data_IF_198804229680
#
_entry.id   IF_198804229680
#
_cell.length_a   1.000
_cell.length_b   1.000
_cell.length_c   1.000
_cell.angle_alpha   90.00
_cell.angle_beta   90.00
_cell.angle_gamma   90.00
#
_symmetry.space_group_name_H-M   'P 1'
#
loop_
_entity.id
_entity.type
_entity.pdbx_description
1 polymer ?
#
# COMPACT_ATOMS: atom_id res chain seq x y z
N UNK A 1 -23.13 -21.72 27.74
CA UNK A 1 -22.46 -20.87 27.64
C UNK A 1 -21.96 -20.44 26.21
N UNK A 2 -22.39 -20.09 25.21
CA UNK A 2 -22.26 -19.95 23.87
C UNK A 2 -22.01 -18.65 22.87
N UNK A 3 -23.24 -17.15 24.53
CA UNK A 3 -23.01 -16.04 23.94
C UNK A 3 -21.96 -15.08 24.33
N UNK A 4 -20.70 -15.27 24.93
CA UNK A 4 -19.99 -14.49 26.10
C UNK A 4 -18.64 -14.54 24.67
N UNK A 5 -18.59 -14.67 23.91
CA UNK A 5 -17.61 -15.10 22.85
C UNK A 5 -17.69 -13.88 21.80
N UNK A 6 -18.60 -13.08 21.76
CA UNK A 6 -18.43 -12.18 20.25
C UNK A 6 -19.08 -10.60 21.32
N UNK A 7 -18.94 -10.31 22.35
CA UNK A 7 -19.06 -9.12 23.27
C UNK A 7 -17.02 -9.23 23.45
N UNK A 8 -16.45 -10.04 23.94
CA UNK A 8 -15.24 -9.96 23.90
C UNK A 8 -14.28 -9.06 22.66
N UNK A 9 -14.93 -9.54 21.37
CA UNK A 9 -14.06 -9.36 20.35
C UNK A 9 -14.33 -7.73 20.15
N UNK A 10 -15.60 -7.47 19.98
CA UNK A 10 -16.44 -6.15 19.74
C UNK A 10 -15.50 -4.87 20.82
N UNK A 11 -15.42 -5.28 22.21
CA UNK A 11 -14.85 -4.35 22.89
C UNK A 11 -13.27 -4.36 23.23
N UNK A 12 -12.62 -5.14 22.81
CA UNK A 12 -10.95 -5.19 21.92
C UNK A 12 -10.72 -4.09 20.71
N UNK A 13 -12.19 -4.22 20.14
CA UNK A 13 -11.73 -3.13 18.81
C UNK A 13 -12.21 -1.76 18.85
N UNK A 14 -13.50 -1.63 20.10
CA UNK A 14 -13.34 -0.24 20.62
C UNK A 14 -12.11 0.04 21.53
N UNK A 15 -11.50 -0.36 22.74
CA UNK A 15 -10.62 -0.45 23.44
C UNK A 15 -9.30 -0.02 22.47
N UNK A 16 -9.00 -1.00 20.96
CA UNK A 16 -7.77 -0.80 20.33
C UNK A 16 -7.89 1.11 19.77
N UNK A 17 -9.02 0.68 18.93
CA UNK A 17 -9.70 2.01 18.48
C UNK A 17 -9.71 3.58 19.34
N UNK A 18 -9.80 3.21 20.59
CA UNK A 18 -10.37 4.31 21.15
C UNK A 18 -8.81 4.37 22.04
N UNK A 19 -8.02 3.91 22.22
CA UNK A 19 -6.46 4.04 22.60
C UNK A 19 -6.04 4.68 21.37
N UNK A 20 -5.93 3.88 20.20
CA UNK A 20 -5.27 5.08 19.15
C UNK A 20 -5.67 6.51 18.82
N UNK A 21 -7.01 6.69 18.90
CA UNK A 21 -7.61 8.05 19.24
C UNK A 21 -6.92 8.81 20.54
N UNK A 22 -7.09 7.95 21.74
CA UNK A 22 -6.38 8.55 22.64
C UNK A 22 -4.89 8.91 22.87
N UNK A 23 -3.93 7.84 21.99
CA UNK A 23 -2.90 7.97 21.87
C UNK A 23 -2.51 9.44 20.64
N UNK A 24 -3.28 8.95 19.94
CA UNK A 24 -3.71 10.19 19.10
C UNK A 24 -4.30 11.58 19.46
N UNK A 25 -4.66 12.28 20.25
CA UNK A 25 -5.35 13.09 20.97
C UNK A 25 -4.11 13.19 21.79
N UNK A 26 -3.44 12.44 22.86
CA UNK A 26 -2.46 12.94 23.42
C UNK A 26 -0.99 13.48 22.89
N UNK A 27 -0.78 12.23 21.79
CA UNK A 27 -0.07 12.34 21.20
C UNK A 27 -0.24 13.97 19.73
N UNK A 28 -0.83 14.00 20.08
CA UNK A 28 -1.17 15.58 18.92
C UNK A 28 -0.01 16.25 19.55
N UNK A 29 1.02 16.88 18.82
CA UNK A 29 1.83 17.94 19.15
C UNK A 29 0.29 19.48 19.30
N UNK A 30 -0.17 19.81 20.39
CA UNK A 30 -0.57 21.08 20.49
C UNK A 30 0.08 21.80 19.59
N UNK A 31 -0.11 22.74 18.49
CA UNK A 31 0.22 23.59 17.33
C UNK A 31 1.72 23.17 16.87
N UNK A 32 1.55 23.42 15.77
CA UNK A 32 3.36 23.11 14.95
C UNK A 32 4.63 24.11 15.72
N UNK A 33 5.53 24.24 15.03
CA UNK A 33 6.29 22.71 15.25
C UNK A 33 7.20 22.83 16.16
N UNK A 34 7.33 21.47 16.87
CA UNK A 34 8.87 22.16 18.17
C UNK A 34 9.29 20.69 17.46
N UNK A 35 9.72 20.16 16.63
CA UNK A 35 10.65 19.55 16.31
C UNK A 35 11.94 20.64 16.19
N UNK A 36 13.68 20.53 16.78
CA UNK A 36 14.55 21.13 16.81
C UNK A 36 14.54 22.52 16.10
N UNK A 37 14.85 23.48 16.10
CA UNK A 37 15.27 24.07 14.55
C UNK A 37 16.27 23.77 13.71
N UNK A 38 15.43 23.36 12.57
CA UNK A 38 16.16 22.46 11.55
C UNK A 38 15.23 21.01 11.25
N UNK A 39 14.41 20.59 11.96
CA UNK A 39 13.68 19.64 11.89
C UNK A 39 12.89 19.82 10.48
N UNK A 40 12.72 19.08 9.69
CA UNK A 40 11.70 19.18 7.94
C UNK A 40 10.88 18.29 7.97
N UNK A 41 9.76 18.53 7.94
CA UNK A 41 8.79 16.95 7.57
C UNK A 41 8.55 17.33 5.99
N UNK A 42 7.98 16.44 5.85
CA UNK A 42 7.58 16.37 4.23
C UNK A 42 6.17 16.68 4.34
N UNK A 43 5.51 17.77 3.64
CA UNK A 43 4.32 18.12 3.13
C UNK A 43 3.76 18.85 4.71
N UNK A 44 4.58 19.28 5.26
CA UNK A 44 4.45 20.43 6.51
C UNK A 44 4.91 21.59 6.10
N UNK A 45 4.84 22.59 6.46
CA UNK A 45 5.17 24.05 7.00
C UNK A 45 6.80 23.71 7.69
N UNK A 46 7.90 23.71 6.98
CA UNK A 46 9.14 23.64 7.81
C UNK A 46 9.72 25.46 7.77
N UNK A 47 10.20 25.93 9.30
CA UNK A 47 10.71 27.38 9.76
C UNK A 47 12.35 27.06 9.55
N UNK A 48 12.81 27.33 8.68
CA UNK A 48 14.32 27.34 8.33
C UNK A 48 14.55 28.95 8.91
N UNK A 49 15.77 28.77 10.02
CA UNK A 49 16.93 29.95 10.49
C UNK A 49 17.40 30.63 9.38
N UNK A 50 17.63 31.89 9.14
CA UNK A 50 18.30 32.46 8.08
C UNK A 50 19.25 33.70 9.69
N UNK A 51 20.38 34.45 8.33
CA UNK A 51 21.03 35.59 8.99
C UNK A 51 19.96 36.50 9.58
N UNK A 52 20.20 36.90 10.44
CA UNK A 52 19.74 38.27 11.21
C UNK A 52 20.18 39.49 10.07
N UNK A 53 19.59 40.02 8.81
CA UNK A 53 19.68 41.14 8.62
C UNK A 53 19.11 42.12 8.18
N UNK A 54 18.03 41.34 6.48
CA UNK A 54 16.95 41.57 5.75
C UNK A 54 16.19 41.79 6.78
N UNK A 55 14.62 42.35 7.09
CA UNK A 55 13.24 42.57 7.37
C UNK A 55 12.20 41.37 6.57
N UNK A 56 11.54 41.11 7.59
CA UNK A 56 10.39 40.01 6.90
C UNK A 56 9.67 41.02 5.59
N UNK A 57 9.48 42.61 6.15
CA UNK A 57 8.62 43.36 5.07
C UNK A 57 9.68 43.73 4.03
N UNK A 58 10.85 43.74 4.28
CA UNK A 58 11.92 43.86 2.29
C UNK A 58 11.58 42.63 1.92
N UNK A 59 12.01 41.31 2.77
CA UNK A 59 12.22 40.35 1.75
C UNK A 59 10.49 40.23 0.82
N UNK A 60 9.40 40.52 1.18
CA UNK A 60 8.03 40.76 0.94
C UNK A 60 7.90 41.61 -0.56
N UNK A 61 8.04 40.85 -1.23
CA UNK A 61 7.61 41.85 -2.79
C UNK A 61 6.01 41.82 -2.80
N UNK A 62 5.54 43.09 -3.32
CA UNK A 62 3.98 43.67 -2.78
C UNK A 62 3.17 43.00 -4.19
N UNK A 63 4.38 42.58 -5.75
CA UNK A 63 4.16 42.15 -6.41
C UNK A 63 3.95 40.64 -6.93
N UNK A 64 5.14 40.25 -5.94
CA UNK A 64 5.02 38.65 -6.38
C UNK A 64 5.17 38.21 -4.99
N UNK A 65 4.67 38.42 -3.50
CA UNK A 65 4.96 37.64 -2.25
C UNK A 65 6.45 37.50 -2.44
N UNK A 66 6.36 36.16 -1.90
CA UNK A 66 7.84 35.68 -1.28
C UNK A 66 8.30 34.99 -2.49
N UNK A 67 7.79 34.80 -3.87
CA UNK A 67 8.54 34.20 -4.99
C UNK A 67 9.80 33.68 -4.99
N UNK A 68 10.52 34.91 -4.79
CA UNK A 68 11.91 35.35 -5.37
C UNK A 68 12.69 35.01 -4.41
N UNK A 69 12.38 34.15 -3.33
CA UNK A 69 13.01 33.45 -2.31
C UNK A 69 13.09 31.88 -2.46
N UNK A 70 14.53 31.25 -2.73
CA UNK A 70 14.28 29.97 -3.30
C UNK A 70 14.68 28.93 -2.31
N UNK A 71 14.32 27.92 -1.86
CA UNK A 71 15.33 26.71 -1.33
C UNK A 71 16.13 26.01 -1.94
N UNK A 72 17.10 25.88 -1.85
CA UNK A 72 18.23 25.23 -2.60
C UNK A 72 18.92 24.07 -0.85
N UNK A 73 18.81 22.71 -1.66
CA UNK A 73 19.19 21.86 -1.08
C UNK A 73 21.04 20.76 -1.34
N UNK A 74 21.63 21.09 -0.88
CA UNK A 74 22.81 20.22 -1.35
C UNK A 74 23.20 21.29 -2.80
N UNK A 75 23.37 22.60 -2.97
CA UNK A 75 23.45 23.22 -3.81
C UNK A 75 22.63 23.43 -4.96
N UNK A 76 21.48 22.63 -5.06
CA UNK A 76 20.60 22.04 -5.90
C UNK A 76 19.00 23.02 -5.72
N UNK A 77 18.68 23.84 -6.50
CA UNK A 77 17.44 24.31 -6.83
C UNK A 77 16.27 23.24 -6.33
N UNK A 78 15.34 23.47 -5.49
CA UNK A 78 14.12 22.53 -4.94
C UNK A 78 13.24 22.82 -5.49
N UNK A 79 12.91 24.14 -5.96
CA UNK A 79 11.69 24.86 -7.10
C UNK A 79 10.53 25.29 -5.49
N UNK A 80 10.81 24.91 -4.55
CA UNK A 80 10.38 25.33 -3.10
C UNK A 80 10.56 26.46 -2.96
N UNK A 81 8.84 27.48 -2.47
CA UNK A 81 9.37 28.85 -2.55
C UNK A 81 9.00 28.95 -1.35
N UNK A 82 9.13 30.23 -0.35
CA UNK A 82 8.88 30.52 0.73
C UNK A 82 7.47 31.07 0.86
N UNK A 83 6.74 30.83 1.86
CA UNK A 83 4.98 31.15 2.33
C UNK A 83 5.06 32.09 3.21
N UNK A 84 6.48 32.82 4.12
CA UNK A 84 6.47 33.31 5.17
C UNK A 84 7.40 33.50 6.08
N UNK A 85 7.51 34.53 6.43
CA UNK A 85 8.42 34.52 7.20
C UNK A 85 8.56 35.27 8.84
N UNK A 86 9.33 35.36 9.62
CA UNK A 86 9.34 35.62 10.75
C UNK A 86 10.37 36.55 11.37
N UNK A 87 10.61 37.24 12.05
CA UNK A 87 11.54 38.17 12.36
C UNK A 87 11.86 37.66 14.44
N UNK A 88 10.98 37.54 15.09
CA UNK A 88 11.42 37.43 16.12
C UNK A 88 10.79 35.84 16.79
N UNK A 89 11.29 34.89 17.69
CA UNK A 89 12.50 35.46 18.26
C UNK A 89 13.79 35.38 17.74
N UNK A 90 13.69 34.64 16.71
CA UNK A 90 14.59 34.53 15.94
C UNK A 90 14.41 34.78 14.19
N UNK A 91 14.86 35.49 13.27
CA UNK A 91 14.59 35.39 11.92
C UNK A 91 14.51 33.79 11.67
N UNK A 92 13.27 34.02 10.79
CA UNK A 92 13.29 31.96 10.60
C UNK A 92 12.57 32.36 8.91
N UNK A 93 12.56 31.63 8.23
CA UNK A 93 11.40 31.55 6.62
C UNK A 93 10.49 30.13 6.94
N UNK A 94 9.44 30.27 6.58
CA UNK A 94 8.55 29.53 6.29
C UNK A 94 8.40 29.18 4.69
N UNK A 95 8.61 27.45 4.72
CA UNK A 95 8.43 26.87 3.23
C UNK A 95 7.66 25.70 3.56
N UNK A 96 6.79 25.94 2.48
CA UNK A 96 5.59 24.61 2.01
C UNK A 96 6.56 23.54 1.84
N UNK A 97 6.79 22.66 2.63
CA UNK A 97 7.61 21.30 2.18
C UNK A 97 6.96 20.29 1.35
N UNK A 98 5.73 20.74 0.33
CA UNK A 98 5.18 19.97 -0.56
C UNK A 98 5.73 19.97 -2.17
N UNK A 99 5.68 18.71 -2.31
CA UNK A 99 6.24 18.40 -4.04
C UNK A 99 5.08 19.26 -4.63
N UNK A 100 5.81 20.47 -5.30
CA UNK A 100 5.12 21.42 -5.98
C UNK A 100 5.45 21.65 -7.17
N UNK A 101 5.36 20.77 -8.31
CA UNK A 101 5.62 21.07 -9.79
C UNK A 101 5.28 22.46 -9.79
N UNK A 102 6.39 23.19 -10.63
CA UNK A 102 6.39 24.27 -10.95
C UNK A 102 5.72 23.79 -12.68
N UNK A 103 4.49 25.03 -13.18
CA UNK A 103 3.96 24.60 -14.29
C UNK A 103 4.96 24.99 -15.45
N UNK A 104 5.33 23.63 -16.35
CA UNK A 104 6.55 24.06 -17.20
C UNK A 104 8.04 23.81 -16.83
N UNK A 105 8.37 22.93 -15.85
CA UNK A 105 9.89 22.44 -15.63
C UNK A 105 9.86 21.11 -16.23
N UNK A 106 11.20 21.17 -16.58
CA UNK A 106 11.72 19.92 -17.54
C UNK A 106 11.78 19.01 -16.33
N UNK A 107 11.49 17.72 -16.98
CA UNK A 107 10.93 16.36 -16.66
C UNK A 107 12.40 15.67 -15.62
N UNK A 108 13.43 16.59 -15.53
CA UNK A 108 14.72 15.57 -15.33
C UNK A 108 15.48 16.39 -14.31
N UNK A 109 14.74 17.87 -14.09
CA UNK A 109 15.47 18.95 -12.72
C UNK A 109 14.83 18.38 -11.55
N UNK A 110 13.48 18.25 -11.50
CA UNK A 110 12.98 18.24 -10.21
C UNK A 110 12.82 16.99 -9.31
N UNK A 111 12.86 16.21 -10.39
CA UNK A 111 12.92 14.45 -9.72
C UNK A 111 14.06 14.26 -9.05
N UNK A 112 14.86 14.32 -9.67
CA UNK A 112 16.45 14.32 -9.30
C UNK A 112 16.98 15.08 -8.09
N UNK A 113 16.31 16.45 -7.36
CA UNK A 113 15.93 16.83 -6.59
C UNK A 113 15.09 16.57 -5.36
N UNK A 114 14.27 16.12 -5.78
CA UNK A 114 13.54 15.44 -4.71
C UNK A 114 14.01 13.82 -4.41
N UNK A 115 14.65 12.92 -5.47
CA UNK A 115 15.48 12.00 -5.03
C UNK A 115 16.11 12.11 -4.12
N UNK A 116 17.03 13.18 -3.83
CA UNK A 116 17.92 13.92 -3.11
C UNK A 116 17.47 13.76 -2.11
N UNK A 117 16.30 14.55 -1.92
CA UNK A 117 15.74 14.78 -0.34
C UNK A 117 14.97 13.59 0.18
N UNK A 118 13.91 12.88 -0.59
CA UNK A 118 13.57 11.65 -0.12
C UNK A 118 14.47 10.30 0.08
N UNK A 119 15.42 9.91 -1.11
CA UNK A 119 16.70 8.89 -1.42
C UNK A 119 15.86 7.64 -0.87
N UNK A 120 17.06 6.53 -0.62
CA UNK A 120 16.20 5.50 0.21
C UNK A 120 15.91 5.59 1.95
N UNK A 121 14.22 5.57 2.11
CA UNK A 121 13.57 5.75 2.81
C UNK A 121 13.67 4.86 4.40
N UNK A 122 14.19 3.65 3.77
CA UNK A 122 14.42 2.50 4.58
C UNK A 122 16.09 2.35 5.11
N UNK A 123 16.35 3.52 4.50
CA UNK A 123 17.89 3.72 4.90
C UNK A 123 18.43 4.65 6.10
N UNK A 124 17.50 5.61 5.89
CA UNK A 124 17.54 6.71 7.25
C UNK A 124 16.96 6.69 8.43
N UNK A 125 16.14 5.64 8.77
CA UNK A 125 15.90 5.05 10.15
C UNK A 125 16.55 5.33 10.91
N UNK A 126 16.26 5.87 12.42
CA UNK A 126 15.22 6.52 12.52
C UNK A 126 16.08 7.95 12.84
N UNK A 127 16.81 8.39 12.93
CA UNK A 127 17.56 9.90 12.97
C UNK A 127 17.03 10.82 12.15
N UNK A 128 16.83 10.47 10.63
CA UNK A 128 16.23 11.62 9.49
C UNK A 128 18.11 11.48 8.63
N UNK A 129 17.94 12.79 8.19
CA UNK A 129 18.92 12.91 7.13
C UNK A 129 19.29 14.56 7.08
N UNK A 130 20.51 14.66 7.39
CA UNK A 130 20.96 15.84 7.42
C UNK A 130 21.41 16.15 6.28
N UNK A 131 20.84 17.53 5.72
CA UNK A 131 21.11 17.98 4.50
C UNK A 131 21.62 19.58 4.61
N UNK A 132 22.75 19.99 3.62
CA UNK A 132 22.99 21.45 3.64
C UNK A 132 21.81 22.05 3.11
N UNK A 133 21.44 23.23 3.69
CA UNK A 133 20.40 24.07 2.71
C UNK A 133 20.79 25.53 2.75
N UNK A 134 20.39 26.51 1.60
CA UNK A 134 20.29 27.36 0.95
C UNK A 134 19.57 28.23 0.37
N UNK A 135 19.32 29.38 0.92
CA UNK A 135 17.98 30.39 0.68
C UNK A 135 18.54 31.67 0.16
N UNK A 136 18.44 31.04 -1.06
CA UNK A 136 18.67 32.53 -2.22
C UNK A 136 17.55 33.43 -2.68
N UNK A 137 17.49 34.83 -2.23
CA UNK A 137 16.94 35.86 -2.27
C UNK A 137 17.74 36.36 -3.86
N UNK A 138 16.37 36.69 -5.22
CA UNK A 138 16.96 36.81 -5.94
C UNK A 138 16.10 38.58 -6.01
N UNK A 139 17.38 39.68 -6.43
CA UNK A 139 16.71 41.07 -6.19
C UNK A 139 17.58 42.11 -6.91
N UNK A 140 17.22 42.77 -8.30
CA UNK A 140 17.93 43.58 -9.01
C UNK A 140 18.58 42.98 -9.28
N UNK A 141 18.90 41.82 -9.98
CA UNK A 141 20.12 40.89 -10.93
C UNK A 141 20.82 40.83 -9.86
N UNK A 142 20.75 40.50 -8.72
CA UNK A 142 21.82 40.48 -7.38
C UNK A 142 21.05 38.72 -6.81
N UNK A 143 21.86 37.95 -6.61
CA UNK A 143 21.56 36.83 -5.52
C UNK A 143 22.36 36.89 -4.13
N UNK A 144 21.70 37.30 -2.94
CA UNK A 144 21.92 37.17 -1.72
C UNK A 144 21.91 35.70 -1.14
N UNK A 145 22.49 35.12 -0.51
CA UNK A 145 22.46 33.95 0.30
C UNK A 145 21.94 34.17 1.47
N UNK A 146 20.75 33.75 2.19
CA UNK A 146 20.26 34.02 3.82
C UNK A 146 20.44 32.82 4.64
N UNK A 147 20.72 31.76 4.19
CA UNK A 147 20.87 30.39 4.65
C UNK A 147 22.08 31.18 5.88
N UNK A 148 22.60 30.30 6.70
CA UNK A 148 24.14 30.36 7.76
C UNK A 148 24.94 29.61 6.83
N UNK A 149 26.38 29.52 6.67
CA UNK A 149 27.40 28.93 6.17
C UNK A 149 27.14 27.50 6.48
N UNK A 150 27.25 27.19 7.90
CA UNK A 150 26.52 25.61 8.03
C UNK A 150 25.63 25.33 8.58
N UNK A 151 24.43 25.96 7.65
CA UNK A 151 23.08 25.51 7.98
C UNK A 151 22.87 24.00 7.37
N UNK A 152 22.24 23.26 8.46
CA UNK A 152 22.04 22.06 8.39
C UNK A 152 20.53 21.61 8.60
N UNK A 153 19.48 21.24 7.88
CA UNK A 153 18.65 20.76 8.13
C UNK A 153 18.25 19.39 8.24
N UNK A 154 17.50 18.41 8.80
CA UNK A 154 16.99 17.09 9.22
C UNK A 154 15.85 16.92 8.65
N UNK A 155 15.85 16.33 7.44
CA UNK A 155 14.37 16.02 6.68
C UNK A 155 14.00 14.81 7.55
N UNK A 156 12.75 14.40 8.29
CA UNK A 156 11.81 13.49 8.80
C UNK A 156 11.21 12.98 7.91
N UNK A 157 11.29 11.65 7.21
CA UNK A 157 10.23 10.94 6.28
C UNK A 157 9.13 10.53 7.21
N UNK A 158 9.08 9.93 8.06
CA UNK A 158 8.41 9.40 8.84
C UNK A 158 7.63 10.46 10.17
N UNK A 159 6.18 10.55 9.57
CA UNK A 159 5.69 11.25 11.07
C UNK A 159 5.44 11.32 12.03
N UNK A 160 4.97 11.50 13.42
CA UNK A 160 4.84 11.43 14.01
C UNK A 160 3.94 10.04 14.53
N UNK A 161 2.79 10.25 13.90
CA UNK A 161 1.74 9.07 14.04
C UNK A 161 2.25 8.05 13.12
N UNK A 162 3.60 7.92 12.56
CA UNK A 162 4.11 6.65 11.72
C UNK A 162 3.72 5.44 12.70
N UNK A 163 4.26 5.28 14.17
CA UNK A 163 4.10 4.28 14.89
C UNK A 163 2.79 3.44 14.60
N UNK A 164 1.73 4.56 15.15
CA UNK A 164 -0.10 4.05 15.24
C UNK A 164 0.00 3.45 13.92
N UNK A 165 -0.02 4.24 12.50
CA UNK A 165 0.20 3.20 11.14
C UNK A 165 0.53 1.88 11.17
N UNK A 166 1.58 2.06 11.45
CA UNK A 166 2.58 0.87 11.23
C UNK A 166 1.93 -0.29 12.26
N UNK A 167 1.18 -0.02 13.35
CA UNK A 167 0.56 -1.24 15.03
C UNK A 167 -0.69 -1.14 13.38
N UNK A 168 -1.48 -0.33 13.05
CA UNK A 168 -2.99 -0.51 12.63
C UNK A 168 -2.53 -1.78 11.32
N UNK A 169 -1.89 -1.31 10.49
CA UNK A 169 -1.05 -2.52 9.21
C UNK A 169 -0.81 -3.78 9.95
N UNK A 170 -0.23 -3.96 11.17
CA UNK A 170 0.34 -5.82 12.08
C UNK A 170 -0.92 -5.97 12.26
N UNK A 171 -1.94 -5.02 13.29
CA UNK A 171 -3.00 -5.29 13.03
C UNK A 171 -4.26 -5.83 12.30
N UNK A 172 -4.27 -5.69 10.97
CA UNK A 172 -5.10 -5.98 9.70
C UNK A 172 -4.68 -7.42 9.63
N UNK A 173 -3.35 -7.00 9.30
CA UNK A 173 -2.64 -8.58 8.91
C UNK A 173 -2.77 -9.62 10.27
N UNK A 174 -2.45 -9.41 11.30
CA UNK A 174 -3.01 -10.52 12.60
C UNK A 174 -4.30 -10.66 12.49
N UNK A 175 -5.23 -10.09 12.13
CA UNK A 175 -6.42 -10.43 11.97
C UNK A 175 -6.89 -10.92 11.21
N UNK A 176 -6.18 -10.85 9.89
CA UNK A 176 -6.64 -11.48 8.17
C UNK A 176 -5.85 -13.30 9.19
N UNK A 177 -4.99 -13.30 9.77
CA UNK A 177 -4.27 -14.67 9.85
C UNK A 177 -5.06 -15.36 10.81
N UNK A 178 -5.46 -14.37 12.01
CA UNK A 178 -6.65 -14.74 13.17
C UNK A 178 -7.92 -15.52 12.49
N UNK A 179 -8.39 -14.49 11.76
CA UNK A 179 -9.83 -14.99 11.18
C UNK A 179 -9.35 -16.31 9.66
N UNK A 180 -8.30 -16.53 9.13
CA UNK A 180 -8.22 -17.66 8.30
C UNK A 180 -8.38 -19.12 9.45
N UNK A 181 -7.53 -18.60 10.22
CA UNK A 181 -7.63 -19.80 11.33
C UNK A 181 -9.01 -20.35 12.18
N UNK A 182 -9.54 -19.27 12.58
CA UNK A 182 -10.82 -19.32 12.90
C UNK A 182 -12.36 -18.98 12.57
N UNK A 183 -11.87 -19.27 11.18
CA UNK A 183 -13.22 -18.86 10.64
C UNK A 183 -12.83 -19.18 8.98
N UNK A 184 -14.46 -19.35 8.29
CA UNK A 184 -13.87 -19.95 7.02
C UNK A 184 -14.05 -19.11 5.64
N UNK A 185 -13.41 -17.89 6.38
CA UNK A 185 -12.71 -16.54 5.37
C UNK A 185 -12.44 -17.15 4.45
N UNK A 186 -11.49 -17.64 4.42
CA UNK A 186 -10.17 -18.23 3.24
C UNK A 186 -10.60 -19.80 2.91
N UNK A 187 -11.94 -20.28 3.25
CA UNK A 187 -11.74 -22.14 3.12
C UNK A 187 -13.05 -22.25 2.36
N UNK A 188 -13.11 -23.10 1.10
CA UNK A 188 -14.40 -23.32 0.52
C UNK A 188 -15.46 -24.07 1.19
N UNK A 189 -16.59 -23.95 0.50
CA UNK A 189 -17.90 -24.60 1.04
C UNK A 189 -17.49 -25.90 1.12
N UNK A 190 -18.21 -26.32 2.34
CA UNK A 190 -18.27 -27.85 2.51
C UNK A 190 -19.30 -28.16 3.25
N UNK A 191 -19.95 -29.61 2.79
CA UNK A 191 -20.81 -30.08 3.78
C UNK A 191 -22.04 -29.60 5.17
N UNK A 192 -22.71 -29.72 5.78
CA UNK A 192 -23.22 -29.56 6.41
C UNK A 192 -22.80 -30.27 7.26
N UNK A 193 -22.24 -29.11 8.78
CA UNK A 193 -21.60 -30.05 9.82
C UNK A 193 -19.98 -30.45 9.88
N UNK A 194 -19.12 -30.15 8.54
CA UNK A 194 -17.86 -30.45 8.57
C UNK A 194 -17.05 -28.92 9.16
N UNK A 195 -16.59 -30.20 10.34
CA UNK A 195 -15.74 -29.57 10.95
C UNK A 195 -14.47 -28.61 10.46
N UNK A 196 -14.56 -26.83 11.24
CA UNK A 196 -13.66 -26.21 10.42
C UNK A 196 -12.17 -27.13 9.72
N UNK A 197 -11.16 -27.59 11.07
CA UNK A 197 -9.90 -27.62 11.15
C UNK A 197 -10.51 -29.11 9.49
N UNK A 198 -11.10 -29.45 9.03
CA UNK A 198 -11.09 -30.46 8.16
C UNK A 198 -11.57 -29.80 6.64
N UNK A 199 -11.72 -28.61 6.76
CA UNK A 199 -12.18 -27.77 5.14
C UNK A 199 -10.94 -27.47 4.70
N UNK A 200 -11.13 -27.40 3.27
CA UNK A 200 -9.93 -27.01 2.40
C UNK A 200 -9.79 -25.47 2.56
N UNK A 201 -8.48 -24.54 2.32
CA UNK A 201 -8.21 -23.33 2.02
C UNK A 201 -8.44 -23.28 0.33
N UNK A 202 -9.19 -22.37 -0.20
CA UNK A 202 -9.09 -22.06 -1.15
C UNK A 202 -8.52 -21.25 -1.74
N UNK A 203 -7.87 -21.41 -2.88
CA UNK A 203 -6.64 -20.94 -3.40
C UNK A 203 -7.30 -19.20 -3.57
N UNK A 204 -8.34 -19.17 -4.27
CA UNK A 204 -8.74 -17.87 -4.86
C UNK A 204 -9.04 -16.66 -3.39
N UNK A 205 -9.60 -17.43 -2.37
CA UNK A 205 -9.92 -16.43 -1.27
C UNK A 205 -8.89 -15.84 -0.36
N UNK A 206 -7.46 -16.83 -0.76
CA UNK A 206 -6.09 -16.51 -0.44
C UNK A 206 -5.30 -15.54 -1.24
N UNK A 207 -5.52 -15.54 -2.23
CA UNK A 207 -4.87 -14.47 -3.34
C UNK A 207 -5.82 -13.14 -2.95
N UNK A 208 -6.76 -13.50 -3.08
CA UNK A 208 -7.16 -11.70 -2.65
C UNK A 208 -7.19 -11.50 -1.18
N UNK A 209 -6.76 -12.51 -0.54
CA UNK A 209 -6.31 -11.94 1.14
C UNK A 209 -5.06 -11.37 0.88
N UNK A 210 -4.62 -12.12 0.05
CA UNK A 210 -2.46 -11.71 0.26
C UNK A 210 -2.70 -10.10 -0.67
N UNK A 211 -3.58 -9.94 -1.72
CA UNK A 211 -3.11 -8.72 -2.92
C UNK A 211 -4.02 -7.77 -1.67
N UNK A 212 -5.04 -8.04 -1.17
CA UNK A 212 -5.40 -7.14 0.01
C UNK A 212 -4.39 -6.91 1.06
N UNK A 213 -3.98 -7.59 1.84
CA UNK A 213 -2.66 -7.84 3.02
C UNK A 213 -1.62 -6.49 1.98
N UNK A 214 -0.94 -6.86 0.88
CA UNK A 214 0.31 -6.07 0.43
C UNK A 214 -0.71 -4.58 -0.31
N UNK A 215 -1.42 -4.39 -0.91
CA UNK A 215 -1.80 -3.25 -1.42
C UNK A 215 -2.23 -2.62 0.05
N UNK A 216 -3.35 -2.57 1.09
CA UNK A 216 -3.37 -1.87 2.24
C UNK A 216 -2.16 -1.65 3.12
N UNK A 217 -1.14 -2.45 2.80
CA UNK A 217 0.73 -2.24 3.31
C UNK A 217 0.97 -1.05 2.65
N UNK A 218 0.96 -1.52 1.59
CA UNK A 218 1.82 0.18 0.69
C UNK A 218 0.97 1.11 0.50
N UNK A 219 -0.56 1.46 0.74
CA UNK A 219 -1.36 2.34 0.86
C UNK A 219 -0.58 3.27 1.66
N UNK A 220 -1.08 2.41 2.84
CA UNK A 220 -0.39 3.15 4.29
C UNK A 220 1.59 3.57 4.58
N UNK A 221 1.83 2.63 3.73
CA UNK A 221 3.46 2.73 3.60
C UNK A 221 4.02 4.37 2.59
N UNK A 222 3.31 4.20 1.36
CA UNK A 222 2.91 5.29 0.62
C UNK A 222 2.51 6.60 1.22
N UNK A 223 1.32 6.59 1.75
CA UNK A 223 1.16 7.65 2.73
C UNK A 223 1.74 7.87 4.16
N UNK A 224 2.74 7.64 4.74
CA UNK A 224 3.56 7.73 5.78
C UNK A 224 4.94 8.55 5.06
N UNK A 225 5.23 7.48 3.77
CA UNK A 225 6.41 8.27 3.59
C UNK A 225 6.22 9.84 2.55
N UNK A 226 5.28 9.59 1.78
CA UNK A 226 4.83 10.96 0.77
C UNK A 226 4.22 12.09 1.37
N UNK A 227 3.14 11.66 2.44
CA UNK A 227 2.84 12.50 3.06
C UNK A 227 1.49 12.77 2.46
N UNK A 228 1.25 12.62 1.40
CA UNK A 228 -0.10 12.23 0.53
C UNK A 228 -0.87 11.64 0.52
N UNK A 229 -2.37 11.34 0.06
CA UNK A 229 -2.90 10.19 -0.25
C UNK A 229 -2.77 9.91 -1.24
N UNK A 230 -2.09 8.38 -1.55
CA UNK A 230 -1.95 7.90 -3.06
C UNK A 230 -2.88 7.84 -3.33
N UNK A 231 -3.13 7.97 -4.70
CA UNK A 231 -3.69 7.61 -6.05
C UNK A 231 -4.25 5.88 -5.80
N UNK A 232 -5.19 5.61 -6.13
CA UNK A 232 -5.21 4.51 -6.38
C UNK A 232 -5.31 3.99 -7.35
N UNK A 233 -4.37 3.19 -7.79
CA UNK A 233 -4.05 3.33 -9.65
C UNK A 233 -5.19 2.38 -9.78
N UNK A 234 -5.94 2.62 -11.36
CA UNK A 234 -6.38 1.84 -11.88
C UNK A 234 -6.25 0.38 -11.98
N UNK A 235 -4.57 -0.24 -12.24
CA UNK A 235 -4.09 -0.90 -12.50
C UNK A 235 -3.81 -1.82 -11.47
N UNK A 236 -3.32 -1.37 -10.08
CA UNK A 236 -3.34 -2.13 -9.13
C UNK A 236 -5.52 -2.86 -8.61
N UNK A 237 -6.11 -1.70 -8.82
CA UNK A 237 -7.85 -2.52 -8.79
C UNK A 237 -8.04 -3.48 -10.21
N UNK A 238 -7.66 -3.53 -11.14
CA UNK A 238 -7.94 -3.84 -12.32
C UNK A 238 -6.84 -5.58 -11.78
N UNK A 239 -5.33 -5.65 -11.30
CA UNK A 239 -4.86 -6.54 -10.75
C UNK A 239 -5.70 -7.37 -9.69
N UNK A 240 -6.56 -6.72 -8.76
CA UNK A 240 -7.12 -6.98 -7.76
C UNK A 240 -8.46 -7.71 -8.72
N UNK A 241 -9.09 -7.25 -8.93
CA UNK A 241 -9.96 -7.13 -9.92
C UNK A 241 -9.77 -8.42 -11.12
N UNK A 242 -8.93 -8.59 -11.73
CA UNK A 242 -8.52 -10.18 -12.37
C UNK A 242 -8.52 -11.07 -11.45
N UNK A 243 -7.67 -11.06 -10.34
CA UNK A 243 -7.67 -12.06 -9.34
C UNK A 243 -8.69 -12.45 -8.80
N UNK A 244 -9.93 -11.33 -8.59
CA UNK A 244 -10.77 -11.95 -8.27
C UNK A 244 -12.29 -12.58 -9.39
N UNK A 245 -12.01 -12.37 -10.47
CA UNK A 245 -12.29 -12.55 -11.61
C UNK A 245 -11.98 -13.96 -11.53
N UNK A 246 -10.93 -14.17 -11.42
CA UNK A 246 -10.34 -15.87 -12.02
C UNK A 246 -10.45 -16.41 -11.19
N UNK A 247 -10.85 -15.86 -9.69
CA UNK A 247 -11.65 -16.93 -8.75
C UNK A 247 -13.00 -17.08 -8.75
N UNK A 248 -13.81 -16.37 -9.10
CA UNK A 248 -15.07 -16.13 -9.39
C UNK A 248 -15.30 -17.73 -10.38
N UNK A 249 -14.25 -17.24 -11.52
CA UNK A 249 -14.43 -18.22 -12.84
C UNK A 249 -13.94 -19.06 -12.40
N UNK A 250 -13.06 -19.85 -11.97
CA UNK A 250 -12.82 -21.25 -11.58
C UNK A 250 -13.74 -21.86 -10.23
N UNK A 251 -14.52 -21.14 -9.72
CA UNK A 251 -15.79 -21.82 -8.61
C UNK A 251 -17.33 -22.16 -9.14
N UNK A 252 -17.55 -21.06 -10.70
CA UNK A 252 -18.40 -21.32 -11.23
C UNK A 252 -18.68 -22.45 -12.24
N UNK A 253 -17.42 -23.22 -12.94
CA UNK A 253 -17.11 -24.45 -13.38
C UNK A 253 -17.21 -25.42 -11.87
N UNK A 254 -17.55 -25.57 -11.21
CA UNK A 254 -17.51 -26.35 -9.94
C UNK A 254 -18.83 -26.89 -9.16
N UNK A 255 -20.20 -25.91 -9.74
CA UNK A 255 -21.08 -26.81 -9.84
C UNK A 255 -21.38 -28.64 -9.46
N UNK A 256 -21.30 -29.07 -8.36
CA UNK A 256 -21.15 -30.40 -8.13
C UNK A 256 -20.35 -31.32 -7.42
N UNK A 257 -18.94 -30.95 -7.57
CA UNK A 257 -18.16 -31.52 -6.93
C UNK A 257 -18.18 -31.63 -5.57
N UNK A 258 -18.65 -32.89 -4.89
CA UNK A 258 -18.29 -32.70 -3.39
C UNK A 258 -16.93 -32.53 -3.13
N UNK A 259 -16.44 -32.15 -2.30
CA UNK A 259 -14.80 -31.62 -2.13
C UNK A 259 -13.77 -32.82 -2.11
N UNK A 260 -13.32 -33.76 -3.28
CA UNK A 260 -12.61 -34.58 -3.50
C UNK A 260 -11.61 -34.15 -2.66
N UNK A 261 -11.60 -34.98 -1.69
CA UNK A 261 -10.62 -34.45 -0.42
C UNK A 261 -9.41 -34.15 -1.14
N UNK A 262 -8.84 -33.07 -0.95
CA UNK A 262 -7.35 -32.25 -0.49
C UNK A 262 -7.35 -32.59 0.38
N UNK A 263 -6.27 -33.25 1.23
CA UNK A 263 -5.54 -33.66 2.42
C UNK A 263 -6.34 -32.31 3.85
N UNK A 264 -7.06 -32.70 4.40
CA UNK A 264 -7.68 -32.55 5.77
C UNK A 264 -6.74 -31.35 6.22
N UNK A 265 -7.24 -30.05 5.78
CA UNK A 265 -6.59 -28.74 6.59
C UNK A 265 -5.08 -28.47 7.05
N UNK A 266 -4.54 -28.82 5.65
CA UNK A 266 -3.19 -28.40 5.70
C UNK A 266 -2.87 -27.64 4.60
N UNK A 267 -2.48 -26.30 5.28
CA UNK A 267 -2.49 -24.94 4.49
C UNK A 267 -2.00 -25.24 3.06
N UNK A 268 -0.87 -25.14 2.44
CA UNK A 268 -0.30 -25.46 1.57
C UNK A 268 -0.68 -26.62 0.76
N UNK A 269 -0.83 -28.15 1.50
CA UNK A 269 -1.56 -29.16 0.44
C UNK A 269 -2.36 -28.74 -0.10
N UNK A 270 -3.37 -27.85 0.83
CA UNK A 270 -4.73 -27.63 -0.10
C UNK A 270 -4.74 -26.72 -0.85
N UNK A 271 -3.64 -25.51 -0.89
CA UNK A 271 -3.78 -24.61 -1.67
C UNK A 271 -3.09 -25.19 -3.23
N UNK A 272 -1.92 -26.68 -3.37
CA UNK A 272 -1.43 -26.86 -4.43
C UNK A 272 -2.33 -27.91 -4.81
N UNK A 273 -2.96 -28.71 -4.45
CA UNK A 273 -3.57 -29.52 -4.33
C UNK A 273 -5.13 -29.61 -4.86
N UNK A 274 -5.29 -30.45 -6.36
CA UNK A 274 -7.12 -30.88 -6.56
C UNK A 274 -7.46 -32.20 -6.71
N UNK A 275 -8.35 -32.36 -6.98
CA UNK A 275 -9.42 -34.16 -7.08
C UNK A 275 -7.89 -35.15 -7.12
N UNK A 276 -7.10 -35.02 -7.54
CA UNK A 276 -5.85 -35.98 -7.90
C UNK A 276 -4.60 -35.69 -7.38
N UNK A 277 -4.78 -34.84 -6.36
CA UNK A 277 -3.43 -34.45 -5.78
C UNK A 277 -2.56 -33.19 -6.39
N UNK A 278 -1.66 -32.61 -6.04
CA UNK A 278 -0.87 -31.62 -6.05
C UNK A 278 -1.09 -31.72 -7.65
N UNK A 279 -1.57 -30.42 -7.71
CA UNK A 279 -1.98 -29.79 -9.49
C UNK A 279 -0.55 -28.72 -9.58
N UNK A 280 -0.57 -29.08 -11.52
CA UNK A 280 0.85 -28.10 -12.02
C UNK A 280 0.30 -26.62 -11.98
N UNK A 281 -1.15 -26.19 -12.85
CA UNK A 281 -1.60 -25.01 -12.34
C UNK A 281 -2.05 -24.27 -11.43
N UNK A 282 -1.82 -24.92 -10.17
CA UNK A 282 -2.26 -24.49 -9.07
C UNK A 282 -0.94 -24.09 -8.59
N UNK A 283 -0.13 -24.96 -8.73
CA UNK A 283 1.68 -24.39 -8.05
C UNK A 283 1.70 -23.06 -9.33
N UNK A 284 1.77 -23.19 -10.18
CA UNK A 284 2.10 -21.76 -11.32
C UNK A 284 1.10 -20.61 -10.89
N UNK A 285 -0.07 -20.66 -10.72
CA UNK A 285 -0.73 -19.69 -9.92
C UNK A 285 -0.16 -18.55 -8.40
N UNK A 286 0.23 -20.13 -7.89
CA UNK A 286 0.46 -19.59 -6.42
C UNK A 286 1.66 -18.92 -6.55
N UNK A 287 3.03 -19.40 -7.68
CA UNK A 287 4.13 -18.84 -7.57
C UNK A 287 3.95 -17.63 -8.51
N UNK A 288 3.08 -17.66 -9.76
CA UNK A 288 2.92 -16.69 -10.21
C UNK A 288 2.63 -14.78 -9.22
N UNK A 289 1.36 -15.35 -7.96
CA UNK A 289 1.03 -14.17 -7.43
C UNK A 289 1.87 -13.77 -6.41
N UNK A 290 3.28 -15.10 -6.34
CA UNK A 290 4.16 -14.37 -4.93
C UNK A 290 5.40 -13.37 -5.56
N UNK A 291 5.61 -14.14 -6.82
CA UNK A 291 6.40 -13.22 -7.94
C UNK A 291 5.97 -11.40 -8.29
N UNK A 292 4.83 -11.48 -8.87
CA UNK A 292 4.26 -10.57 -8.68
C UNK A 292 3.72 -9.48 -7.44
N UNK A 293 3.90 -10.29 -6.88
CA UNK A 293 3.51 -9.58 -4.74
C UNK A 293 5.01 -9.21 -4.30
N UNK A 294 6.02 -9.19 -5.00
CA UNK A 294 7.17 -9.09 -4.11
C UNK A 294 7.60 -8.10 -5.23
N UNK A 295 7.70 -8.22 -7.04
CA UNK A 295 7.65 -6.64 -7.69
C UNK A 295 7.49 -5.76 -7.08
N UNK A 296 5.89 -5.99 -7.25
CA UNK A 296 4.89 -4.68 -6.13
C UNK A 296 5.53 -4.38 -5.35
N UNK A 297 5.35 -5.09 -4.22
CA UNK A 297 6.58 -4.54 -3.10
C UNK A 297 7.80 -3.96 -3.53
N UNK A 298 8.45 -4.08 -4.04
CA UNK A 298 9.67 -3.66 -4.38
C UNK A 298 9.54 -2.33 -5.43
N UNK A 299 8.68 -2.50 -5.88
CA UNK A 299 8.41 -1.01 -6.93
C UNK A 299 7.98 0.14 -5.62
N UNK A 300 6.51 -0.63 -4.87
CA UNK A 300 6.58 0.62 -3.98
C UNK A 300 7.56 1.14 -2.74
N UNK A 301 8.54 0.15 -2.65
CA UNK A 301 9.73 0.47 -2.02
C UNK A 301 10.65 1.16 -2.32
N UNK A 302 10.94 1.45 -3.84
CA UNK A 302 12.05 1.74 -4.23
C UNK A 302 11.63 3.29 -5.11
N UNK A 303 10.36 2.87 -5.50
CA UNK A 303 9.90 4.57 -6.81
C UNK A 303 8.82 5.39 -5.89
N UNK A 304 8.26 4.90 -4.35
CA UNK A 304 7.51 5.64 -3.52
C UNK A 304 6.20 5.74 -4.36
N UNK A 305 5.85 5.00 -5.16
CA UNK A 305 4.41 5.49 -6.17
C UNK A 305 3.61 4.17 -6.59
N UNK A 306 2.60 4.10 -6.42
CA UNK A 306 1.81 2.88 -6.82
C UNK A 306 1.98 2.28 -8.09
N UNK A 307 2.52 0.85 -8.37
CA UNK A 307 3.10 0.55 -9.49
C UNK A 307 1.98 0.46 -10.53
N UNK A 308 2.47 0.91 -11.96
CA UNK A 308 1.43 0.48 -13.14
C UNK A 308 1.98 -0.10 -13.89
N UNK A 309 0.99 -1.31 -14.10
CA UNK A 309 1.52 -2.03 -15.17
C UNK A 309 0.91 -1.84 -16.41
N UNK A 310 1.95 -2.18 -17.41
CA UNK A 310 1.49 -1.74 -19.05
C UNK A 310 0.27 -2.28 -18.75
N UNK A 311 -0.87 -1.54 -20.12
CA UNK A 311 -2.30 -2.54 -20.16
C UNK A 311 -2.07 -3.92 -20.71
N UNK A 312 -1.22 -3.93 -21.70
CA UNK A 312 -0.64 -5.08 -22.47
C UNK A 312 -0.12 -6.63 -21.89
N UNK A 313 0.65 -6.00 -20.28
CA UNK A 313 1.04 -6.98 -19.47
C UNK A 313 0.13 -7.30 -18.97
N UNK A 314 -0.86 -6.43 -18.73
CA UNK A 314 -2.40 -6.43 -17.52
C UNK A 314 -3.66 -7.88 -18.32
N UNK A 315 -3.22 -7.19 -19.76
CA UNK A 315 -4.19 -8.15 -20.75
C UNK A 315 -3.64 -9.37 -21.05
N UNK A 316 -2.01 -9.61 -21.33
CA UNK A 316 -1.44 -10.83 -20.82
C UNK A 316 -1.88 -11.62 -19.94
N UNK A 317 -1.62 -11.17 -18.51
CA UNK A 317 -2.18 -11.95 -17.27
C UNK A 317 -3.05 -12.23 -16.86
N UNK A 318 -4.44 -11.59 -17.83
CA UNK A 318 -6.03 -11.73 -18.06
C UNK A 318 -6.05 -12.78 -18.96
N UNK A 319 -5.59 -12.92 -20.05
CA UNK A 319 -5.96 -14.12 -21.25
C UNK A 319 -5.03 -15.06 -20.65
N UNK A 320 -4.13 -15.01 -19.54
CA UNK A 320 -3.22 -16.59 -19.55
C UNK A 320 -4.41 -16.92 -18.35
N UNK A 321 -4.88 -16.15 -17.49
CA UNK A 321 -5.83 -16.75 -16.20
C UNK A 321 -7.23 -17.11 -17.33
N UNK A 322 -8.00 -16.37 -18.06
CA UNK A 322 -8.86 -16.83 -18.92
C UNK A 322 -8.62 -18.20 -19.76
N UNK A 323 -7.53 -18.03 -20.20
CA UNK A 323 -7.20 -19.54 -21.13
C UNK A 323 -7.12 -20.83 -19.79
N UNK A 324 -6.49 -20.72 -18.69
CA UNK A 324 -6.90 -21.60 -18.00
C UNK A 324 -8.01 -21.89 -17.34
N UNK A 325 -9.18 -20.58 -17.57
CA UNK A 325 -10.43 -21.22 -17.37
C UNK A 325 -11.10 -21.73 -18.05
N UNK A 326 -11.11 -21.33 -19.48
CA UNK A 326 -11.72 -21.92 -20.94
C UNK A 326 -10.99 -23.57 -21.31
N UNK A 327 -9.92 -23.71 -20.48
CA UNK A 327 -9.87 -25.03 -20.52
C UNK A 327 -10.37 -26.12 -19.49
N UNK A 328 -10.59 -25.34 -18.64
CA UNK A 328 -11.63 -26.07 -17.36
C UNK A 328 -12.41 -26.47 -17.82
N UNK A 329 -13.30 -25.64 -18.69
CA UNK A 329 -15.12 -26.32 -18.99
C UNK A 329 -14.82 -27.14 -20.53
N UNK A 330 -14.14 -27.57 -20.47
CA UNK A 330 -14.09 -29.13 -21.41
C UNK A 330 -13.44 -29.55 -20.61
N UNK A 331 -12.75 -30.27 -19.82
CA UNK A 331 -12.20 -31.00 -18.89
C UNK A 331 -13.63 -31.51 -17.90
N UNK A 332 -14.22 -30.59 -17.16
CA UNK A 332 -15.53 -30.58 -16.57
C UNK A 332 -16.38 -31.36 -17.85
N UNK A 333 -16.46 -30.66 -18.76
CA UNK A 333 -17.77 -31.35 -19.51
C UNK A 333 -17.36 -33.17 -20.14
N UNK A 334 -16.10 -32.98 -20.09
CA UNK A 334 -15.90 -34.50 -20.40
C UNK A 334 -15.72 -35.34 -19.72
N UNK A 335 -15.82 -35.13 -18.29
CA UNK A 335 -15.85 -35.97 -17.00
C UNK A 335 -17.23 -36.16 -16.86
N UNK A 336 -17.67 -35.15 -17.34
CA UNK A 336 -19.74 -35.44 -17.12
C UNK A 336 -20.40 -36.06 -18.35
N UNK A 337 -19.61 -37.21 -18.79
CA UNK A 337 -20.29 -38.24 -19.66
C UNK A 337 -21.34 -38.34 -19.77
N UNK A 338 -22.17 -38.90 -20.76
CA UNK A 338 -23.91 -38.96 -20.97
C UNK A 338 -24.45 -39.79 -20.05
N UNK A 339 -25.11 -40.02 -18.94
CA UNK A 339 -26.32 -40.43 -18.62
C UNK A 339 -26.79 -41.39 -18.84
N UNK A 340 -25.51 -42.93 -19.21
CA UNK A 340 -26.46 -44.49 -19.95
C UNK A 340 -27.43 -44.55 -18.81
N UNK A 341 -29.12 -44.47 -19.12
CA UNK A 341 -29.80 -44.96 -18.43
C UNK A 341 -30.03 -46.24 -19.88
N UNK A 342 -29.67 -47.08 -19.24
CA UNK A 342 -29.21 -48.64 -19.73
C UNK A 342 -29.88 -49.62 -18.17
N UNK A 343 -31.06 -49.43 -18.25
CA UNK A 343 -31.83 -50.44 -17.54
C UNK A 343 -31.85 -52.49 -18.16
N UNK A 344 -31.54 -53.26 -17.71
CA UNK A 344 -31.36 -54.71 -18.29
C UNK A 344 -32.25 -54.90 -18.08
N UNK A 345 -33.56 -55.66 -18.34
CA UNK A 345 -34.10 -56.86 -18.27
C UNK A 345 -35.09 -56.89 -17.55
N UNK A 346 -36.16 -56.47 -17.58
CA UNK A 346 -37.60 -57.39 -17.19
C UNK A 346 -37.81 -58.36 -18.42
N UNK A 347 -38.11 -59.65 -18.21
CA UNK A 347 -38.51 -60.60 -19.31
C UNK A 347 -39.82 -60.54 -18.94
N UNK A 348 -40.75 -60.75 -20.06
CA UNK A 348 -42.19 -60.67 -20.05
C UNK A 348 -43.08 -61.53 -19.43
N UNK A 349 -43.58 -61.68 -18.56
CA UNK A 349 -45.00 -62.15 -18.23
C UNK A 349 -45.62 -63.08 -19.62
N UNK A 350 -45.38 -64.11 -20.05
CA UNK A 350 -46.71 -64.93 -20.29
C UNK A 350 -47.42 -65.75 -19.48
N UNK A 351 -48.69 -65.52 -20.07
CA UNK A 351 -50.01 -66.13 -19.80
C UNK A 351 -49.70 -67.77 -19.93
#
# INVERSE_FOLDING_TARGET
MKHARGIVTGTAFFAIVLAALLLFAWNRPATMPSGRPGDVWINELASLPREPGTTCDELLDASRGYSNLRLFVNGMDTGVRAVGCKDRPSPTLIFSMRRTRPAGADTHGDDAVWETLIGHPLRSLPDGRSLAYDIQWSKDGKTRHLAKEDAGMVVRIFQWWAPAACILVLYVWWLLVYMAHHTTLLRDAAPAGTPLDQRTYSLGRTQMAWWFAIVFASFVFLWLVTGEMPAISGQALTLLGIASATTMASSAVAPGRESDRGSAGVFFTDLLSDAQGIAIHRFQMVALTIAMGLIFIFEVATRLSMPAFDPSLLTLVGLSSATYVGLKIPEAAARAGPSGNSNPGRPPSGD
#
